data_IF_552280699401
#
_entry.id   IF_552280699401
#
_cell.length_a   1.000
_cell.length_b   1.000
_cell.length_c   1.000
_cell.angle_alpha   90.00
_cell.angle_beta   90.00
_cell.angle_gamma   90.00
#
_symmetry.space_group_name_H-M   'P 1'
#
loop_
_entity.id
_entity.type
_entity.pdbx_description
1 polymer ?
#
# COMPACT_ATOMS: atom_id res chain seq x y z
N UNK A 1 -6.37 -11.27 21.25
CA UNK A 1 -5.92 -10.39 20.34
C UNK A 1 -6.70 -9.84 18.95
N UNK A 2 -7.45 -8.82 19.59
CA UNK A 2 -8.45 -9.21 18.06
C UNK A 2 -7.80 -8.87 16.81
N UNK A 3 -8.53 -9.43 15.59
CA UNK A 3 -8.14 -9.68 14.20
C UNK A 3 -7.28 -7.56 13.99
N UNK A 4 -8.38 -6.92 14.18
CA UNK A 4 -8.39 -5.42 13.87
C UNK A 4 -6.77 -4.84 14.37
N UNK A 5 -6.34 -5.15 15.85
CA UNK A 5 -5.67 -4.93 16.45
C UNK A 5 -3.94 -5.49 15.63
N UNK A 6 -4.17 -7.04 15.68
CA UNK A 6 -3.01 -7.45 14.41
C UNK A 6 -2.76 -6.80 13.23
N UNK A 7 -3.98 -6.40 12.34
CA UNK A 7 -3.92 -6.06 11.08
C UNK A 7 -3.23 -4.11 11.19
N UNK A 8 -3.79 -3.20 12.61
CA UNK A 8 -3.38 -2.02 12.71
C UNK A 8 -1.78 -2.08 13.32
N UNK A 9 -1.42 -3.02 14.00
CA UNK A 9 0.33 -3.57 13.82
C UNK A 9 0.68 -4.10 12.85
N UNK A 10 0.44 -4.88 11.75
CA UNK A 10 1.42 -5.03 10.99
C UNK A 10 0.94 -3.71 9.84
N UNK A 11 0.02 -3.03 9.48
CA UNK A 11 0.24 -1.58 8.49
C UNK A 11 0.84 -0.73 8.95
N UNK A 12 1.20 0.07 10.69
CA UNK A 12 1.81 0.61 11.23
C UNK A 12 3.54 0.21 11.13
N UNK A 13 3.80 -1.13 11.31
CA UNK A 13 4.95 -2.09 11.09
C UNK A 13 5.50 -1.74 9.85
N UNK A 14 4.79 -2.06 8.72
CA UNK A 14 4.75 -1.64 7.35
C UNK A 14 5.07 -0.75 6.76
N UNK A 15 3.84 0.91 7.36
CA UNK A 15 4.63 1.86 7.16
C UNK A 15 5.97 2.15 8.02
N UNK A 16 6.00 2.06 8.93
CA UNK A 16 7.38 2.41 9.65
C UNK A 16 8.77 1.33 8.93
N UNK A 17 8.65 0.03 8.50
CA UNK A 17 9.68 -0.29 7.70
C UNK A 17 9.85 0.49 6.35
N UNK A 18 8.92 0.53 6.15
CA UNK A 18 9.03 1.45 4.10
C UNK A 18 9.84 2.78 4.57
N UNK A 19 9.77 3.97 5.65
CA UNK A 19 10.03 4.55 5.58
C UNK A 19 11.76 4.58 5.77
N UNK A 20 11.82 3.43 6.93
CA UNK A 20 13.06 3.52 7.39
C UNK A 20 13.92 2.74 6.13
N UNK A 21 13.46 1.81 5.26
CA UNK A 21 13.93 1.60 3.98
C UNK A 21 14.22 2.60 3.05
N UNK A 22 12.98 3.44 2.60
CA UNK A 22 13.01 4.58 2.12
C UNK A 22 14.23 5.84 2.35
N UNK A 23 14.17 5.97 3.46
CA UNK A 23 15.35 7.02 3.95
C UNK A 23 16.59 6.17 3.85
N UNK A 24 16.88 4.96 4.06
CA UNK A 24 17.92 4.58 3.87
C UNK A 24 18.66 4.29 2.68
N UNK A 25 17.69 4.32 1.46
CA UNK A 25 18.03 4.58 0.15
C UNK A 25 18.55 5.35 -0.59
N UNK A 26 17.76 6.71 0.21
CA UNK A 26 17.70 8.31 -0.35
C UNK A 26 17.95 9.14 0.55
N UNK A 27 19.03 9.19 1.61
CA UNK A 27 19.33 9.96 2.25
C UNK A 27 19.09 11.15 2.61
N UNK A 28 18.52 12.24 2.63
CA UNK A 28 18.47 13.84 2.52
C UNK A 28 19.44 14.48 3.89
N UNK A 29 20.11 15.39 3.59
CA UNK A 29 20.35 15.79 5.02
C UNK A 29 19.51 16.59 5.88
N UNK A 30 19.72 16.63 7.19
CA UNK A 30 18.61 17.00 8.05
C UNK A 30 18.09 18.03 7.95
N UNK A 31 19.44 19.04 7.69
CA UNK A 31 18.69 20.57 7.98
C UNK A 31 17.91 20.91 6.60
N UNK A 32 18.12 19.91 5.62
CA UNK A 32 17.43 20.29 3.75
C UNK A 32 16.48 19.37 4.24
N UNK A 33 15.95 18.39 4.85
CA UNK A 33 14.46 17.34 4.95
C UNK A 33 13.76 18.64 5.57
N UNK A 34 13.94 19.04 6.64
CA UNK A 34 13.19 19.73 7.93
C UNK A 34 12.36 20.88 6.62
N UNK A 35 13.20 21.71 5.79
CA UNK A 35 13.49 22.88 4.65
C UNK A 35 12.33 22.19 4.05
N UNK A 36 12.19 21.35 3.24
CA UNK A 36 12.09 20.17 2.52
C UNK A 36 9.95 20.01 2.92
N UNK A 37 9.97 19.56 4.03
CA UNK A 37 8.71 19.27 4.92
C UNK A 37 8.58 20.83 5.10
N UNK A 38 8.87 21.27 5.13
CA UNK A 38 8.10 23.05 5.43
C UNK A 38 7.67 23.64 4.44
N UNK A 39 8.06 23.61 3.21
CA UNK A 39 7.83 24.02 1.94
C UNK A 39 6.80 22.69 1.59
N UNK A 40 6.97 21.62 1.40
CA UNK A 40 6.25 20.38 0.63
C UNK A 40 5.01 20.24 1.17
N UNK A 41 4.93 20.20 2.60
CA UNK A 41 3.44 20.12 2.92
C UNK A 41 2.24 20.88 2.48
N UNK A 42 2.74 22.16 2.38
CA UNK A 42 2.32 23.01 2.18
C UNK A 42 0.82 22.69 0.77
N UNK A 43 1.89 22.40 -0.25
CA UNK A 43 1.53 22.22 -1.58
C UNK A 43 0.92 20.53 -1.93
N UNK A 44 1.92 19.57 -0.83
CA UNK A 44 1.26 18.16 -0.67
C UNK A 44 -0.15 17.97 -0.44
N UNK A 45 -1.38 18.55 0.26
CA UNK A 45 -2.43 18.47 0.68
C UNK A 45 -3.27 18.12 -0.71
N UNK A 46 -3.03 19.46 -1.52
CA UNK A 46 -3.48 19.35 -2.76
C UNK A 46 -3.29 18.26 -4.04
N UNK A 47 -2.39 18.20 -3.70
CA UNK A 47 -1.89 17.56 -5.26
C UNK A 47 -1.94 15.91 -4.67
N UNK A 48 -1.61 15.44 -3.17
CA UNK A 48 -2.46 14.37 -2.47
C UNK A 48 -3.84 13.66 -3.00
N UNK A 49 -4.70 15.29 -2.56
CA UNK A 49 -6.24 14.80 -2.35
C UNK A 49 -6.34 14.19 -4.02
N UNK A 50 -5.95 15.20 -5.09
CA UNK A 50 -5.99 14.66 -6.62
C UNK A 50 -5.32 13.06 -6.87
N UNK A 51 -4.50 13.09 -6.52
CA UNK A 51 -4.04 11.77 -6.30
C UNK A 51 -4.29 10.25 -5.99
N UNK A 52 -5.49 10.65 -4.37
CA UNK A 52 -5.93 9.86 -3.91
C UNK A 52 -7.53 9.29 -4.93
N UNK A 53 -7.68 10.26 -5.36
CA UNK A 53 -8.79 10.62 -6.28
C UNK A 53 -8.73 9.19 -7.03
N UNK A 54 -7.87 9.55 -7.61
CA UNK A 54 -7.07 8.84 -8.94
C UNK A 54 -6.59 7.70 -8.48
N UNK A 55 -5.91 7.05 -7.77
CA UNK A 55 -5.90 6.41 -7.32
C UNK A 55 -6.79 5.54 -6.53
N UNK A 56 -7.75 5.87 -6.09
CA UNK A 56 -9.13 5.16 -5.24
C UNK A 56 -9.42 4.73 -6.71
N UNK A 57 -9.99 5.72 -7.76
CA UNK A 57 -10.74 4.86 -9.01
C UNK A 57 -10.08 3.80 -9.43
N UNK A 58 -8.76 3.56 -9.79
CA UNK A 58 -7.98 2.98 -10.38
C UNK A 58 -7.93 1.53 -9.34
N UNK A 59 -7.46 2.08 -8.32
CA UNK A 59 -7.65 0.61 -7.13
C UNK A 59 -9.05 -0.07 -6.83
N UNK A 60 -10.07 0.32 -7.11
CA UNK A 60 -11.23 -0.28 -7.30
C UNK A 60 -11.56 -0.92 -8.37
N UNK A 61 -10.84 -0.37 -9.43
CA UNK A 61 -10.86 -1.08 -10.79
C UNK A 61 -9.72 -2.57 -10.18
N UNK A 62 -9.14 -2.57 -10.24
CA UNK A 62 -7.42 -3.28 -9.89
C UNK A 62 -8.27 -4.12 -9.34
N UNK A 63 -8.54 -3.81 -7.72
CA UNK A 63 -9.22 -4.92 -6.92
C UNK A 63 -10.13 -5.67 -7.44
N UNK A 64 -10.96 -5.12 -8.36
CA UNK A 64 -12.68 -5.97 -8.99
C UNK A 64 -11.40 -6.96 -9.41
N UNK A 65 -10.70 -6.53 -10.60
CA UNK A 65 -9.67 -7.47 -11.52
C UNK A 65 -9.14 -8.62 -10.67
N UNK A 66 -8.06 -8.09 -9.61
CA UNK A 66 -7.53 -8.98 -8.64
C UNK A 66 -8.59 -9.95 -8.19
N UNK A 67 -9.15 -9.64 -7.58
CA UNK A 67 -10.49 -10.50 -6.81
C UNK A 67 -10.88 -11.34 -7.94
N UNK A 68 -10.77 -11.18 -9.26
CA UNK A 68 -11.34 -12.15 -10.18
C UNK A 68 -11.00 -13.07 -10.36
N UNK A 69 -9.35 -12.72 -10.62
CA UNK A 69 -8.07 -13.33 -11.11
C UNK A 69 -7.77 -14.54 -9.63
N UNK A 70 -8.02 -14.14 -8.72
CA UNK A 70 -7.47 -14.75 -7.61
C UNK A 70 -8.95 -15.55 -7.41
N UNK A 71 -10.01 -15.59 -7.21
CA UNK A 71 -10.83 -16.62 -7.35
C UNK A 71 -10.93 -17.40 -8.65
N UNK A 72 -10.37 -17.29 -9.59
CA UNK A 72 -10.48 -18.03 -10.93
C UNK A 72 -9.66 -19.00 -9.98
N UNK A 73 -7.91 -17.97 -10.04
CA UNK A 73 -6.67 -19.26 -9.51
C UNK A 73 -7.18 -19.61 -8.29
N UNK A 74 -8.09 -19.74 -7.65
CA UNK A 74 -7.85 -20.29 -6.24
C UNK A 74 -9.58 -21.65 -6.58
N UNK A 75 -10.15 -21.08 -7.72
CA UNK A 75 -11.15 -22.13 -8.32
C UNK A 75 -10.32 -23.22 -9.12
N UNK A 76 -9.47 -23.13 -9.75
CA UNK A 76 -8.43 -23.86 -10.81
C UNK A 76 -7.40 -24.93 -9.67
N UNK A 77 -6.90 -23.75 -8.56
CA UNK A 77 -6.59 -24.45 -8.06
C UNK A 77 -7.26 -25.84 -7.35
N UNK A 78 -8.04 -25.52 -6.61
CA UNK A 78 -9.13 -26.55 -6.21
C UNK A 78 -9.30 -27.31 -6.72
N UNK A 79 -9.84 -27.39 -8.28
CA UNK A 79 -10.28 -28.53 -9.39
C UNK A 79 -9.59 -29.30 -9.83
N UNK A 80 -7.68 -28.67 -9.70
CA UNK A 80 -6.47 -29.43 -10.14
C UNK A 80 -6.78 -30.54 -9.07
N UNK A 81 -6.54 -29.88 -7.70
CA UNK A 81 -6.54 -31.02 -6.41
C UNK A 81 -7.22 -31.84 -6.08
N UNK A 82 -8.58 -31.85 -6.81
CA UNK A 82 -9.86 -32.40 -6.71
C UNK A 82 -9.94 -33.83 -7.29
N UNK A 83 -9.18 -32.97 -8.96
CA UNK A 83 -9.44 -34.16 -9.91
C UNK A 83 -7.93 -35.58 -9.77
N UNK A 84 -6.82 -34.88 -8.69
CA UNK A 84 -5.41 -35.90 -8.72
C UNK A 84 -5.91 -36.28 -7.48
N UNK A 85 -6.89 -36.39 -6.55
CA UNK A 85 -7.46 -37.53 -5.30
C UNK A 85 -8.39 -38.37 -5.99
#
# INVERSE_FOLDING_TARGET
MTTKSKIILGLVGAAAAGVVVGLLLAPDKGTELRSKISRKTGDWTSHLSDLFASAKDEVGNMARKGSRAAADAGNKFNNVTENFS
#
